data_IF_707737653905
#
_entry.id   IF_707737653905
#
_cell.length_a   1.000
_cell.length_b   1.000
_cell.length_c   1.000
_cell.angle_alpha   90.00
_cell.angle_beta   90.00
_cell.angle_gamma   90.00
#
_symmetry.space_group_name_H-M   'P 1'
#
loop_
_entity.id
_entity.type
_entity.pdbx_description
1 polymer ?
#
# COMPACT_ATOMS: atom_id res chain seq x y z
N UNK A 1 -68.26 -47.41 -20.23
CA UNK A 1 -67.72 -46.48 -19.21
C UNK A 1 -66.18 -46.82 -19.33
N UNK A 2 -65.96 -45.92 -20.16
CA UNK A 2 -63.93 -45.82 -20.50
C UNK A 2 -63.57 -44.39 -19.90
N UNK A 3 -62.83 -44.59 -19.22
CA UNK A 3 -61.99 -43.49 -18.06
C UNK A 3 -60.41 -43.25 -19.19
N UNK A 4 -60.10 -42.50 -19.77
CA UNK A 4 -59.00 -42.63 -20.35
C UNK A 4 -57.78 -42.05 -18.98
N UNK A 5 -56.82 -42.61 -19.28
CA UNK A 5 -55.53 -42.10 -18.44
C UNK A 5 -55.00 -40.72 -18.80
N UNK A 6 -55.25 -39.81 -18.11
CA UNK A 6 -54.44 -38.61 -18.71
C UNK A 6 -52.86 -38.60 -18.37
N UNK A 7 -52.03 -38.21 -19.66
CA UNK A 7 -50.96 -37.95 -19.17
C UNK A 7 -50.47 -37.13 -18.44
N UNK A 8 -49.83 -37.34 -17.98
CA UNK A 8 -48.79 -36.05 -16.92
C UNK A 8 -48.47 -35.56 -17.97
N UNK A 9 -48.60 -33.56 -17.83
CA UNK A 9 -48.23 -32.96 -18.80
C UNK A 9 -46.20 -32.80 -19.26
N UNK A 10 -45.61 -32.64 -20.11
CA UNK A 10 -44.67 -31.77 -20.49
C UNK A 10 -44.81 -30.58 -20.23
N UNK A 11 -43.83 -30.45 -18.88
CA UNK A 11 -42.95 -29.36 -18.19
C UNK A 11 -41.95 -29.03 -19.25
N UNK A 12 -42.04 -28.00 -19.66
CA UNK A 12 -40.44 -27.78 -20.19
C UNK A 12 -39.58 -27.43 -19.37
N UNK A 13 -38.47 -28.17 -19.73
CA UNK A 13 -36.95 -27.87 -19.07
C UNK A 13 -36.98 -26.53 -18.78
N UNK A 14 -37.43 -25.84 -17.85
CA UNK A 14 -36.41 -24.30 -18.03
C UNK A 14 -35.25 -24.94 -17.20
N UNK A 15 -34.66 -23.89 -18.73
CA UNK A 15 -32.95 -24.13 -18.73
C UNK A 15 -33.18 -23.29 -17.45
N UNK A 16 -32.20 -23.09 -16.36
CA UNK A 16 -32.11 -22.15 -15.71
C UNK A 16 -31.71 -20.93 -16.00
N UNK A 17 -32.16 -20.02 -15.92
CA UNK A 17 -31.40 -18.39 -16.84
C UNK A 17 -29.73 -18.40 -15.85
N UNK A 18 -29.05 -18.20 -16.54
CA UNK A 18 -27.58 -18.17 -16.12
C UNK A 18 -27.98 -16.90 -15.46
N UNK A 19 -27.97 -17.38 -13.89
CA UNK A 19 -28.12 -16.25 -12.92
C UNK A 19 -26.89 -15.02 -13.02
N UNK A 20 -27.16 -14.15 -13.49
CA UNK A 20 -26.48 -12.83 -13.71
C UNK A 20 -26.02 -12.79 -12.08
N UNK A 21 -24.57 -12.85 -12.56
CA UNK A 21 -23.32 -13.41 -11.38
C UNK A 21 -23.29 -11.26 -11.17
N UNK A 22 -23.68 -11.38 -9.76
CA UNK A 22 -23.14 -9.78 -9.81
C UNK A 22 -21.84 -9.64 -10.11
N UNK A 23 -21.97 -8.12 -11.19
CA UNK A 23 -20.52 -7.79 -11.46
C UNK A 23 -19.75 -7.62 -10.37
N UNK A 24 -18.97 -8.70 -10.06
CA UNK A 24 -17.86 -8.56 -9.31
C UNK A 24 -16.83 -7.04 -9.57
N UNK A 25 -17.47 -5.90 -9.35
CA UNK A 25 -16.28 -4.36 -9.41
C UNK A 25 -15.19 -5.53 -8.94
N UNK A 26 -14.08 -5.25 -9.76
CA UNK A 26 -12.75 -5.05 -8.81
C UNK A 26 -12.61 -4.53 -8.40
N UNK A 27 -12.73 -4.65 -6.88
CA UNK A 27 -12.02 -4.57 -6.11
C UNK A 27 -10.61 -4.45 -6.28
N UNK A 28 -9.95 -3.64 -6.33
CA UNK A 28 -8.63 -4.38 -6.12
C UNK A 28 -8.82 -4.13 -4.84
N UNK A 29 -8.31 -5.31 -4.13
CA UNK A 29 -7.67 -5.70 -2.64
C UNK A 29 -6.72 -5.48 -2.71
N UNK A 30 -6.47 -4.24 -2.00
CA UNK A 30 -4.91 -3.45 -2.23
C UNK A 30 -4.29 -4.14 -0.98
N UNK A 31 -3.33 -4.61 -1.14
CA UNK A 31 -2.65 -5.83 -0.07
C UNK A 31 -1.94 -4.52 0.51
N UNK A 32 -2.22 -3.69 1.79
CA UNK A 32 -1.48 -2.85 2.71
C UNK A 32 -0.39 -3.27 3.45
N UNK A 33 -0.51 -5.30 3.42
CA UNK A 33 0.50 -6.13 4.42
C UNK A 33 1.35 -6.67 3.36
N UNK A 34 1.38 -6.20 2.42
CA UNK A 34 2.59 -6.43 1.21
C UNK A 34 4.18 -5.44 1.83
N UNK A 35 5.54 -6.13 1.56
CA UNK A 35 6.31 -5.79 1.56
C UNK A 35 7.06 -4.44 0.61
N UNK A 36 7.74 -3.04 1.39
CA UNK A 36 7.81 -2.05 0.93
C UNK A 36 8.88 -2.30 -0.02
N UNK A 37 8.95 -2.32 -1.15
CA UNK A 37 9.90 -2.23 -2.36
C UNK A 37 11.04 -1.19 -1.69
N UNK A 38 12.40 -1.47 -2.20
CA UNK A 38 13.34 -0.24 -2.25
C UNK A 38 13.27 0.96 -3.20
N UNK A 39 12.85 0.43 -4.34
CA UNK A 39 12.38 1.41 -5.23
C UNK A 39 11.23 2.43 -4.90
N UNK A 40 9.98 2.02 -3.78
CA UNK A 40 8.79 2.78 -3.58
C UNK A 40 9.86 3.70 -2.05
N UNK A 41 10.49 3.32 -1.27
CA UNK A 41 11.61 4.21 -0.39
C UNK A 41 11.81 5.46 -1.04
N UNK A 42 12.76 5.17 -2.35
CA UNK A 42 13.31 5.79 -2.99
C UNK A 42 12.22 6.71 -3.95
N UNK A 43 11.63 6.43 -4.63
CA UNK A 43 10.10 7.44 -4.77
C UNK A 43 9.74 7.96 -3.83
N UNK A 44 9.67 7.97 -2.40
CA UNK A 44 8.98 8.38 -1.33
C UNK A 44 9.80 9.60 -1.00
N UNK A 45 11.36 9.09 -0.38
CA UNK A 45 11.86 10.49 -0.75
C UNK A 45 12.37 11.15 -1.66
N UNK A 46 12.04 11.38 -3.01
CA UNK A 46 12.04 11.33 -3.64
C UNK A 46 10.91 12.86 -4.00
N UNK A 47 9.39 12.32 -3.58
CA UNK A 47 8.52 13.44 -3.23
C UNK A 47 8.54 13.73 -1.66
N UNK A 48 8.84 13.47 -0.69
CA UNK A 48 9.35 13.84 0.38
C UNK A 48 9.93 15.04 0.36
N UNK A 49 11.19 15.39 -0.49
CA UNK A 49 12.47 16.04 -0.83
C UNK A 49 11.74 17.38 -1.96
N UNK A 50 10.97 17.32 -2.77
CA UNK A 50 10.04 17.66 -3.48
C UNK A 50 9.15 19.03 -2.78
N UNK A 51 8.83 18.12 -1.58
CA UNK A 51 7.58 18.98 -0.78
C UNK A 51 8.81 20.08 -0.02
N UNK A 52 8.01 21.16 0.45
CA UNK A 52 8.84 22.56 0.67
C UNK A 52 8.62 22.10 2.73
N UNK A 53 8.41 21.38 3.05
CA UNK A 53 8.62 20.76 4.40
C UNK A 53 9.76 19.65 4.73
N UNK A 54 10.69 19.32 4.14
CA UNK A 54 11.61 18.39 4.05
C UNK A 54 12.35 18.60 5.91
N UNK A 55 12.56 19.50 6.24
CA UNK A 55 12.70 20.11 7.15
C UNK A 55 12.04 19.59 8.38
N UNK A 56 10.88 19.89 7.98
CA UNK A 56 10.30 19.24 9.31
C UNK A 56 10.00 17.31 9.22
N UNK A 57 10.20 17.01 8.10
CA UNK A 57 9.91 15.58 7.64
C UNK A 57 11.36 15.08 8.46
N UNK A 58 12.55 15.86 8.20
CA UNK A 58 13.72 15.41 8.34
C UNK A 58 13.84 15.25 10.05
N UNK A 59 13.47 16.44 10.92
CA UNK A 59 13.55 16.38 12.19
C UNK A 59 12.28 15.37 13.08
N UNK A 60 11.02 14.97 12.18
CA UNK A 60 10.29 13.94 13.09
C UNK A 60 10.67 12.67 12.49
N UNK A 61 11.57 12.67 11.57
CA UNK A 61 11.54 11.33 11.23
C UNK A 61 13.41 10.66 12.04
N UNK A 62 14.13 12.11 12.08
CA UNK A 62 14.87 11.45 13.60
C UNK A 62 14.55 11.05 14.85
N UNK A 63 13.15 11.32 15.07
CA UNK A 63 12.97 10.37 16.05
C UNK A 63 12.43 8.46 16.66
N UNK A 64 12.59 8.38 15.00
CA UNK A 64 12.77 7.26 14.61
C UNK A 64 13.92 6.16 14.54
N UNK A 65 14.86 7.12 13.95
CA UNK A 65 16.30 6.41 13.79
C UNK A 65 17.55 6.76 14.86
N UNK A 66 18.36 6.23 15.58
CA UNK A 66 19.46 6.54 16.24
C UNK A 66 19.97 7.44 15.26
N UNK A 67 20.40 9.13 16.75
CA UNK A 67 21.05 10.28 16.05
C UNK A 67 22.54 9.86 15.47
N UNK A 68 23.21 8.65 15.78
CA UNK A 68 24.32 8.11 15.48
C UNK A 68 24.19 8.35 13.70
N UNK A 69 23.35 6.99 13.68
CA UNK A 69 22.95 6.75 12.16
C UNK A 69 22.44 8.08 11.19
N UNK A 70 21.62 8.81 11.30
CA UNK A 70 21.17 10.23 10.93
C UNK A 70 22.74 11.13 10.89
N UNK A 71 23.58 10.75 11.65
CA UNK A 71 24.67 11.71 11.46
C UNK A 71 26.09 10.97 10.83
N UNK A 72 25.86 10.23 10.39
CA UNK A 72 26.49 9.24 9.75
C UNK A 72 26.07 9.67 8.44
N UNK A 73 25.19 8.83 7.84
CA UNK A 73 24.21 9.50 6.75
C UNK A 73 24.18 11.18 5.99
N UNK A 74 24.44 11.72 7.20
CA UNK A 74 24.79 13.03 6.71
C UNK A 74 25.70 13.68 6.74
N UNK A 75 27.26 13.11 6.95
CA UNK A 75 28.34 13.16 6.73
C UNK A 75 28.85 12.30 5.22
N UNK A 76 28.15 11.28 5.26
CA UNK A 76 28.90 10.27 4.09
C UNK A 76 28.03 10.73 2.56
N UNK A 77 26.90 10.82 2.59
CA UNK A 77 26.06 11.54 1.36
C UNK A 77 25.72 12.95 1.44
N UNK A 78 26.00 13.34 0.03
CA UNK A 78 26.01 14.74 0.02
C UNK A 78 24.33 14.77 -0.69
N UNK A 79 23.59 14.65 -1.64
CA UNK A 79 22.58 14.50 -2.18
C UNK A 79 21.33 14.44 -0.84
N UNK A 80 20.20 15.21 -1.44
CA UNK A 80 19.45 15.80 -0.03
C UNK A 80 18.61 14.39 -0.54
N UNK A 81 17.57 14.23 -1.68
CA UNK A 81 17.12 12.40 -1.69
C UNK A 81 17.76 11.50 -1.52
N UNK A 82 19.28 11.13 -1.68
CA UNK A 82 19.92 10.07 -1.72
C UNK A 82 19.71 10.02 0.17
N UNK A 83 20.63 10.98 0.64
CA UNK A 83 20.11 11.21 2.63
C UNK A 83 19.01 10.64 2.62
N UNK A 84 17.70 11.51 2.37
CA UNK A 84 16.33 10.88 2.49
C UNK A 84 16.03 8.88 2.59
N UNK A 85 16.87 9.13 1.69
CA UNK A 85 16.55 7.12 1.02
C UNK A 85 17.53 6.51 1.94
N UNK A 86 18.68 6.85 1.91
CA UNK A 86 19.16 6.01 3.23
C UNK A 86 18.93 6.22 4.62
N UNK A 87 18.49 7.10 5.23
CA UNK A 87 17.51 7.33 6.14
C UNK A 87 16.47 6.20 6.30
N UNK A 88 15.94 6.36 5.53
CA UNK A 88 14.04 5.30 4.81
C UNK A 88 14.85 3.76 5.10
N UNK A 89 15.81 3.46 4.38
CA UNK A 89 16.67 2.05 4.66
C UNK A 89 17.05 1.82 5.85
N UNK A 90 17.87 2.42 6.30
CA UNK A 90 18.13 2.43 7.62
C UNK A 90 16.79 2.00 8.70
N UNK A 91 15.82 2.95 8.18
CA UNK A 91 14.95 2.82 9.29
C UNK A 91 14.14 1.12 9.00
N UNK A 92 13.75 0.84 7.85
CA UNK A 92 12.88 -0.37 7.38
C UNK A 92 14.01 -1.21 7.84
N UNK A 93 15.47 -1.30 7.95
CA UNK A 93 16.12 -1.94 8.29
C UNK A 93 16.18 -2.73 10.06
N UNK A 94 15.95 -1.55 10.87
CA UNK A 94 15.40 -1.24 12.40
C UNK A 94 14.55 -1.18 13.06
N UNK A 95 13.13 -1.05 12.63
CA UNK A 95 11.66 -0.84 13.04
C UNK A 95 11.36 -2.80 12.94
N UNK A 96 11.96 -3.33 11.56
CA UNK A 96 11.15 -4.46 11.10
C UNK A 96 11.70 -5.41 10.57
N UNK A 97 13.32 -5.66 10.87
CA UNK A 97 14.15 -6.35 10.26
C UNK A 97 14.21 -6.37 8.83
N UNK A 98 13.95 -5.01 8.65
CA UNK A 98 14.49 -5.47 6.68
C UNK A 98 12.68 -5.32 6.22
N UNK A 99 11.44 -5.89 6.98
CA UNK A 99 9.95 -6.35 6.23
C UNK A 99 9.44 -5.40 6.31
N UNK A 100 9.53 -4.43 6.43
CA UNK A 100 8.71 -2.75 6.25
C UNK A 100 7.12 -3.18 5.77
N UNK A 101 6.18 -3.39 6.01
CA UNK A 101 5.08 -3.39 5.26
C UNK A 101 4.45 -1.68 4.75
N UNK A 102 3.62 -1.78 4.09
CA UNK A 102 3.54 -0.79 2.91
C UNK A 102 2.40 0.12 4.08
N UNK A 103 1.73 -0.36 4.78
CA UNK A 103 0.63 -0.03 6.09
C UNK A 103 1.17 1.02 6.89
N UNK A 104 2.78 0.61 7.74
CA UNK A 104 3.53 1.00 7.96
C UNK A 104 4.10 2.43 7.91
N UNK A 105 4.72 2.31 6.98
CA UNK A 105 5.08 2.91 5.56
C UNK A 105 4.37 4.30 5.55
N UNK A 106 2.45 4.46 5.27
CA UNK A 106 1.50 4.71 5.26
C UNK A 106 1.28 5.78 6.29
N UNK A 107 1.02 4.88 7.07
CA UNK A 107 1.06 5.51 8.61
C UNK A 107 2.06 6.37 9.14
N UNK A 108 2.90 6.27 8.79
CA UNK A 108 4.49 7.20 9.18
C UNK A 108 3.86 8.39 8.02
N UNK A 109 3.73 8.41 6.89
CA UNK A 109 3.70 9.57 6.07
C UNK A 109 2.80 10.51 6.14
N UNK A 110 1.60 9.72 6.84
CA UNK A 110 -0.04 10.48 7.35
C UNK A 110 0.49 11.32 8.78
N UNK A 111 1.85 10.48 9.56
CA UNK A 111 1.68 11.43 11.26
C UNK A 111 2.86 12.55 10.72
N UNK A 112 3.67 12.50 10.02
CA UNK A 112 4.35 13.62 9.53
C UNK A 112 3.80 14.29 8.31
N UNK A 113 3.08 14.47 8.41
CA UNK A 113 2.14 15.24 7.13
C UNK A 113 2.16 15.65 5.96
N UNK A 114 2.32 14.27 5.49
CA UNK A 114 2.20 13.90 3.68
C UNK A 114 1.29 12.85 3.87
N UNK A 115 0.02 13.22 3.98
CA UNK A 115 -1.24 12.30 3.50
C UNK A 115 -1.11 11.60 2.17
N UNK A 116 -1.07 12.93 1.22
CA UNK A 116 -0.87 13.04 0.28
C UNK A 116 0.39 11.74 -0.93
N UNK A 117 1.52 11.79 -0.28
CA UNK A 117 2.22 10.66 -0.40
C UNK A 117 1.69 9.39 -0.13
N UNK A 118 0.91 9.04 1.17
CA UNK A 118 0.25 7.97 1.22
C UNK A 118 -0.80 7.08 0.57
N UNK A 119 -1.15 8.28 0.01
CA UNK A 119 -2.62 8.07 -0.50
C UNK A 119 -2.15 7.76 -1.99
N UNK A 120 -1.16 7.87 -2.19
CA UNK A 120 -0.35 7.76 -3.82
C UNK A 120 0.37 6.04 -3.31
N UNK A 121 0.94 5.77 -2.34
CA UNK A 121 1.24 4.34 -2.11
C UNK A 121 -0.03 3.55 -1.62
N UNK A 122 -1.05 3.76 -1.54
CA UNK A 122 -2.57 3.38 -0.91
C UNK A 122 -3.39 3.47 -1.41
N UNK A 123 -3.68 2.98 -3.50
CA UNK A 123 -4.65 3.34 -3.94
C UNK A 123 -5.52 2.69 -3.87
#
# INVERSE_FOLDING_TARGET
MVRETKTLGQGDVGVPEPRHLPTVRNIVVYDSSRQVENWELMWVAQQVCDADDLHHWLLTFTDFIPRKDYQEIEKEYKDTVEKTYRLMLRWKREETNGLLQLKNLAEKLRSIRHPEIAEQLEP
#
